data_IF_352314394689
#
_entry.id   IF_352314394689
#
_cell.length_a   1.000
_cell.length_b   1.000
_cell.length_c   1.000
_cell.angle_alpha   90.00
_cell.angle_beta   90.00
_cell.angle_gamma   90.00
#
_symmetry.space_group_name_H-M   'P 1'
#
loop_
_entity.id
_entity.type
_entity.pdbx_description
1 polymer ?
#
# COMPACT_ATOMS: atom_id res chain seq x y z
N UNK A 1 -16.17 7.21 -33.25
CA UNK A 1 -15.81 8.45 -32.68
C UNK A 1 -16.25 8.28 -31.48
N UNK A 2 -14.99 8.28 -30.77
CA UNK A 2 -14.65 7.61 -28.93
C UNK A 2 -15.06 8.62 -28.12
N UNK A 3 -16.35 8.24 -27.18
CA UNK A 3 -17.68 9.55 -27.03
C UNK A 3 -16.50 9.99 -25.97
N UNK A 4 -16.50 11.18 -25.67
CA UNK A 4 -15.74 12.12 -24.69
C UNK A 4 -15.24 11.34 -23.72
N UNK A 5 -13.99 11.59 -23.09
CA UNK A 5 -13.40 10.83 -21.53
C UNK A 5 -14.81 11.41 -20.62
N UNK A 6 -15.09 10.46 -19.82
CA UNK A 6 -15.83 10.32 -18.73
C UNK A 6 -15.66 10.34 -17.10
N UNK A 7 -15.57 11.55 -16.12
CA UNK A 7 -15.36 10.84 -14.72
C UNK A 7 -15.85 9.33 -14.55
N UNK A 8 -15.86 8.95 -15.22
CA UNK A 8 -16.40 7.20 -14.67
C UNK A 8 -14.55 6.26 -15.58
N UNK A 9 -14.56 7.38 -16.92
CA UNK A 9 -13.07 6.60 -17.27
C UNK A 9 -11.86 6.90 -16.20
N UNK A 10 -12.04 7.81 -15.60
CA UNK A 10 -11.02 8.33 -14.63
C UNK A 10 -10.84 7.14 -13.35
N UNK A 11 -12.01 7.06 -12.72
CA UNK A 11 -12.22 5.76 -12.02
C UNK A 11 -11.22 4.41 -11.88
N UNK A 12 -11.66 4.35 -13.72
CA UNK A 12 -10.67 3.20 -13.85
C UNK A 12 -9.74 2.82 -13.96
N UNK A 13 -9.01 4.54 -14.41
CA UNK A 13 -7.55 4.19 -14.66
C UNK A 13 -7.17 4.28 -12.95
N UNK A 14 -7.71 5.10 -12.38
CA UNK A 14 -7.18 5.45 -10.40
C UNK A 14 -7.33 3.37 -10.21
N UNK A 15 -7.92 3.13 -9.95
CA UNK A 15 -8.63 1.86 -9.57
C UNK A 15 -7.70 0.38 -10.07
N UNK A 16 -7.37 0.73 -11.73
CA UNK A 16 -6.19 0.33 -12.16
C UNK A 16 -4.73 0.45 -11.50
N UNK A 17 -4.11 1.55 -11.60
CA UNK A 17 -3.49 1.86 -11.14
C UNK A 17 -3.22 1.52 -9.10
N UNK A 18 -4.27 1.68 -8.59
CA UNK A 18 -3.72 1.51 -7.47
C UNK A 18 -3.88 -0.14 -6.99
N UNK A 19 -4.67 -1.01 -8.01
CA UNK A 19 -4.66 -2.23 -8.12
C UNK A 19 -2.88 -3.00 -8.36
N UNK A 20 -2.39 -2.18 -9.58
CA UNK A 20 -1.14 -2.71 -9.79
C UNK A 20 -0.03 -2.19 -8.89
N UNK A 21 -0.44 -0.97 -7.88
CA UNK A 21 0.32 -0.80 -6.35
C UNK A 21 0.23 -1.37 -5.75
N UNK A 22 -1.05 -1.96 -5.33
CA UNK A 22 -1.04 -2.96 -3.96
C UNK A 22 -0.33 -4.16 -4.26
N UNK A 23 -0.48 -5.11 -5.73
CA UNK A 23 -0.27 -6.03 -5.89
C UNK A 23 1.43 -5.91 -6.43
N UNK A 24 2.20 -5.17 -6.77
CA UNK A 24 3.22 -4.87 -6.72
C UNK A 24 3.90 -4.48 -5.50
N UNK A 25 3.40 -3.41 -4.77
CA UNK A 25 3.87 -3.37 -3.20
C UNK A 25 4.03 -4.60 -2.25
N UNK A 26 2.64 -5.36 -2.23
CA UNK A 26 3.31 -6.68 -1.61
C UNK A 26 4.18 -7.16 -1.79
N UNK A 27 4.43 -7.68 -3.11
CA UNK A 27 5.88 -8.31 -3.57
C UNK A 27 7.19 -7.26 -3.03
N UNK A 28 7.15 -6.07 -3.17
CA UNK A 28 8.34 -5.59 -3.32
C UNK A 28 8.71 -5.12 -1.39
N UNK A 29 7.25 -5.12 -0.50
CA UNK A 29 7.41 -5.25 0.70
C UNK A 29 7.92 -6.87 0.97
N UNK A 30 7.40 -7.95 0.40
CA UNK A 30 7.99 -8.89 1.21
C UNK A 30 9.51 -9.51 0.64
N UNK A 31 10.15 -8.81 -0.71
CA UNK A 31 11.34 -9.00 -0.91
C UNK A 31 12.03 -7.79 -0.01
N UNK A 32 11.69 -6.84 0.23
CA UNK A 32 12.86 -6.19 0.85
C UNK A 32 12.43 -7.11 2.54
N UNK A 33 11.53 -7.54 2.79
CA UNK A 33 11.85 -8.33 4.25
C UNK A 33 13.08 -9.40 4.30
N UNK A 34 12.73 -10.07 3.30
CA UNK A 34 13.45 -11.29 3.51
C UNK A 34 15.15 -10.66 2.85
N UNK A 35 15.28 -9.82 2.26
CA UNK A 35 16.67 -9.03 1.93
C UNK A 35 17.69 -8.51 2.93
N UNK A 36 16.50 -7.73 3.77
CA UNK A 36 16.75 -7.05 5.13
C UNK A 36 17.19 -8.05 6.18
N UNK A 37 16.53 -9.18 6.29
CA UNK A 37 16.61 -9.94 7.54
C UNK A 37 17.83 -10.96 6.90
N UNK A 38 17.46 -11.21 5.90
CA UNK A 38 18.84 -11.90 5.50
C UNK A 38 20.58 -11.21 5.99
N UNK A 39 20.69 -9.88 5.24
CA UNK A 39 21.60 -9.17 5.30
C UNK A 39 21.91 -9.04 6.70
N UNK A 40 20.52 -8.62 8.03
CA UNK A 40 20.64 -8.79 9.41
C UNK A 40 21.44 -9.91 10.15
N UNK A 41 21.08 -10.82 9.57
CA UNK A 41 21.77 -12.37 9.83
C UNK A 41 23.19 -12.72 9.45
N UNK A 42 23.32 -12.29 8.26
CA UNK A 42 24.62 -12.94 7.86
C UNK A 42 25.74 -11.28 8.20
N UNK A 43 25.23 -10.38 8.73
CA UNK A 43 26.02 -9.22 9.05
C UNK A 43 27.38 -9.22 9.79
N UNK A 44 27.42 -11.27 10.35
CA UNK A 44 28.70 -11.26 10.98
C UNK A 44 29.13 -10.46 12.90
N UNK A 45 28.22 -9.09 13.12
CA UNK A 45 28.52 -8.24 13.77
C UNK A 45 29.38 -6.93 13.24
N UNK A 46 29.02 -6.93 11.49
CA UNK A 46 29.68 -5.60 10.91
C UNK A 46 28.37 -4.69 11.32
N UNK A 47 29.06 -3.84 12.20
CA UNK A 47 27.83 -2.49 12.21
C UNK A 47 27.05 -1.75 11.61
N UNK A 48 27.74 -1.81 10.17
CA UNK A 48 27.18 -1.07 9.30
C UNK A 48 26.24 -1.75 8.54
N UNK A 49 26.74 -2.82 8.55
CA UNK A 49 25.49 -4.23 7.84
C UNK A 49 24.15 -3.76 8.61
N UNK A 50 24.71 -4.46 9.82
CA UNK A 50 23.19 -4.19 10.89
C UNK A 50 22.45 -2.92 10.69
N UNK A 51 23.06 -1.92 10.73
CA UNK A 51 21.64 -0.51 10.84
C UNK A 51 21.47 0.04 9.96
N UNK A 52 21.97 -0.52 8.24
CA UNK A 52 21.35 -0.68 6.85
C UNK A 52 19.90 -1.62 6.98
N UNK A 53 20.45 -2.43 7.79
CA UNK A 53 19.26 -3.56 7.43
C UNK A 53 18.18 -3.45 8.47
N UNK A 54 18.07 -2.89 9.63
CA UNK A 54 17.43 -2.28 10.78
C UNK A 54 16.32 -1.15 9.94
N UNK A 55 17.15 -0.41 9.35
CA UNK A 55 16.66 0.82 8.79
C UNK A 55 15.41 0.53 7.28
N UNK A 56 15.89 -0.57 6.60
CA UNK A 56 15.29 -0.91 5.95
C UNK A 56 13.89 -1.42 6.26
N UNK A 57 14.20 -2.59 7.35
CA UNK A 57 12.96 -3.17 7.99
C UNK A 57 11.94 -1.95 8.80
N UNK A 58 12.61 -0.67 9.43
CA UNK A 58 12.03 -0.20 9.86
C UNK A 58 11.15 1.12 9.01
N UNK A 59 11.53 0.75 7.81
CA UNK A 59 10.94 1.68 6.66
C UNK A 59 9.76 0.87 6.13
N UNK A 60 10.17 -0.54 5.65
CA UNK A 60 9.29 -1.40 5.45
C UNK A 60 7.79 -2.21 6.19
N UNK A 61 8.04 -1.92 7.58
CA UNK A 61 7.57 -2.19 8.53
C UNK A 61 6.23 -0.79 8.87
N UNK A 62 7.06 0.37 8.56
CA UNK A 62 6.40 1.77 8.64
C UNK A 62 5.56 2.23 7.91
N UNK A 63 5.70 1.84 6.70
CA UNK A 63 5.11 1.79 5.70
C UNK A 63 3.78 1.02 5.77
N UNK A 64 3.65 0.05 6.01
CA UNK A 64 2.98 -1.21 5.96
C UNK A 64 1.72 -0.59 7.33
N UNK A 65 2.28 -0.41 7.96
CA UNK A 65 1.71 -0.08 9.69
C UNK A 65 1.13 1.16 8.85
N UNK A 66 1.65 2.60 8.24
CA UNK A 66 1.06 3.50 7.56
C UNK A 66 -0.35 3.20 6.80
N UNK A 67 -0.40 1.93 5.85
CA UNK A 67 -1.32 1.61 5.50
C UNK A 67 -2.47 1.26 5.71
N UNK A 68 -2.29 0.34 6.98
CA UNK A 68 -3.00 -0.51 8.05
C UNK A 68 -3.78 0.61 8.40
N UNK A 69 -3.00 1.88 9.24
CA UNK A 69 -4.03 2.97 9.69
C UNK A 69 -4.82 3.92 8.66
N UNK A 70 -4.37 3.95 7.80
CA UNK A 70 -5.36 4.38 6.08
C UNK A 70 -6.26 3.99 6.51
N UNK A 71 -6.30 2.49 6.00
CA UNK A 71 -7.86 1.76 5.98
C UNK A 71 -8.38 1.37 7.58
N UNK A 72 -8.16 1.83 8.51
CA UNK A 72 -8.81 1.73 10.23
C UNK A 72 -9.26 3.18 9.79
N UNK A 73 -8.61 3.99 9.30
CA UNK A 73 -9.28 5.62 9.44
C UNK A 73 -10.63 5.53 8.51
N UNK A 74 -10.48 5.10 7.22
CA UNK A 74 -11.23 5.39 6.12
C UNK A 74 -12.72 4.56 6.48
N UNK A 75 -12.34 3.15 7.32
CA UNK A 75 -13.58 2.39 7.37
C UNK A 75 -14.14 3.10 8.63
N UNK A 76 -13.66 3.83 10.00
CA UNK A 76 -14.07 4.37 10.93
C UNK A 76 -15.27 5.44 10.12
N UNK A 77 -14.60 6.04 9.55
CA UNK A 77 -15.27 7.29 8.93
C UNK A 77 -16.94 6.02 8.14
N UNK A 78 -16.76 5.34 7.11
CA UNK A 78 -17.44 4.82 6.51
C UNK A 78 -18.50 3.92 7.22
N UNK A 79 -17.87 3.76 8.52
CA UNK A 79 -19.18 3.09 9.63
C UNK A 79 -20.17 4.36 10.24
N UNK A 80 -19.01 5.43 10.67
CA UNK A 80 -19.86 6.48 11.18
C UNK A 80 -21.02 7.37 10.13
N UNK A 81 -20.74 7.68 8.81
CA UNK A 81 -21.47 8.02 7.52
C UNK A 81 -22.44 6.87 7.05
N UNK A 82 -22.08 6.25 7.09
CA UNK A 82 -22.97 5.09 6.33
C UNK A 82 -22.46 4.45 5.00
N UNK A 83 -21.52 5.41 4.62
CA UNK A 83 -20.83 5.70 3.34
C UNK A 83 -19.34 3.80 3.15
N UNK A 84 -19.26 3.38 3.80
CA UNK A 84 -17.99 2.40 4.46
C UNK A 84 -17.75 1.43 2.93
N UNK A 85 -19.02 1.83 1.77
CA UNK A 85 -18.40 0.93 0.70
C UNK A 85 -18.10 1.37 -0.74
N UNK A 86 -18.57 3.08 -0.47
CA UNK A 86 -18.08 3.86 -1.52
C UNK A 86 -16.73 4.13 -1.57
N UNK A 87 -16.15 4.22 -0.06
CA UNK A 87 -14.99 5.19 0.16
C UNK A 87 -13.86 4.22 0.59
N UNK A 88 -14.04 2.63 0.38
CA UNK A 88 -13.36 1.63 0.28
C UNK A 88 -12.99 1.33 -0.96
N UNK A 89 -13.64 1.11 -1.84
CA UNK A 89 -13.92 0.79 -3.34
C UNK A 89 -13.31 1.81 -4.45
N UNK A 90 -12.81 3.36 -4.26
CA UNK A 90 -13.33 4.38 -4.71
C UNK A 90 -14.48 4.21 -6.02
N UNK A 91 -15.67 3.96 -5.81
CA UNK A 91 -16.56 4.22 -7.32
C UNK A 91 -17.49 5.03 -6.85
N UNK A 92 -17.30 5.85 -7.69
CA UNK A 92 -18.20 7.23 -7.63
C UNK A 92 -19.70 7.36 -8.07
N UNK A 93 -19.52 6.50 -9.37
CA UNK A 93 -20.95 5.80 -9.61
C UNK A 93 -20.94 4.21 -9.46
N UNK A 94 -22.36 4.30 -8.78
CA UNK A 94 -22.68 3.37 -8.34
C UNK A 94 -24.06 2.62 -9.87
N UNK A 95 -23.09 1.72 -10.54
CA UNK A 95 -24.10 1.15 -11.86
C UNK A 95 -24.74 0.34 -11.25
#
# INVERSE_FOLDING_TARGET
MTDPATIKDLEDVFTNIVKVLMAGGALTLFILLLTSGFKYLSSGGDQKAVEGAKKTLTYAIGGFVALAFSYLILRIIGQFTGTDSIITNFTIFKN
#
